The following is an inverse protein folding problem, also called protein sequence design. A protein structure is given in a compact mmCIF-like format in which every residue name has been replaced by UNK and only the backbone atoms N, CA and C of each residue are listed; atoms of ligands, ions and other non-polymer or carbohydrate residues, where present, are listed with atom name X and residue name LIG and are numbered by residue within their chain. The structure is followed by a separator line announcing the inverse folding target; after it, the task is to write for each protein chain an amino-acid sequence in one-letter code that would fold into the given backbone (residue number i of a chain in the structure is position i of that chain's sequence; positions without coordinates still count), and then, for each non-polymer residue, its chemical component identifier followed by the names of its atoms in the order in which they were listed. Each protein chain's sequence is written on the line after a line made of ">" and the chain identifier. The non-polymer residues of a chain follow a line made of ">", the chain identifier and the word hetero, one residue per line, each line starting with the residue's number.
data_IF_198738669853
#
_entry.id   IF_198738669853
#
_cell.length_a   1.000
_cell.length_b   1.000
_cell.length_c   1.000
_cell.angle_alpha   90.00
_cell.angle_beta   90.00
_cell.angle_gamma   90.00
#
_symmetry.space_group_name_H-M   'P 1'
#
loop_
_entity.id
_entity.type
_entity.pdbx_description
1 polymer ?
#
# COMPACT_ATOMS: atom_id res chain seq x y z
N UNK A 1 12.18 -6.85 -25.09
CA UNK A 1 13.06 -7.59 -23.90
C UNK A 1 12.91 -6.44 -23.11
N UNK A 2 14.26 -5.74 -22.77
CA UNK A 2 14.42 -5.10 -21.49
C UNK A 2 13.32 -3.84 -20.64
N UNK A 3 12.72 -3.24 -22.13
CA UNK A 3 11.29 -2.59 -21.30
C UNK A 3 10.23 -3.29 -20.59
N UNK A 4 9.73 -4.67 -21.01
CA UNK A 4 9.16 -5.22 -20.24
C UNK A 4 9.73 -6.02 -19.27
N UNK A 5 11.27 -6.05 -19.30
CA UNK A 5 11.68 -6.65 -18.14
C UNK A 5 12.07 -5.67 -16.63
N UNK A 6 11.69 -4.04 -17.10
CA UNK A 6 11.95 -3.51 -16.25
C UNK A 6 10.71 -2.75 -15.51
N UNK A 7 9.67 -3.07 -16.52
CA UNK A 7 8.51 -2.73 -16.04
C UNK A 7 7.78 -4.17 -14.71
N UNK A 8 8.15 -5.40 -15.19
CA UNK A 8 7.64 -6.50 -14.49
C UNK A 8 8.66 -6.19 -13.08
N UNK A 9 10.00 -5.82 -13.09
CA UNK A 9 10.70 -5.45 -11.64
C UNK A 9 10.20 -4.48 -11.35
N UNK A 10 9.69 -3.67 -11.54
CA UNK A 10 8.78 -1.80 -11.37
C UNK A 10 7.30 -2.45 -10.16
N UNK A 11 6.55 -3.43 -11.03
CA UNK A 11 5.73 -3.91 -10.61
C UNK A 11 5.65 -4.41 -9.42
N UNK A 12 6.90 -5.19 -9.22
CA UNK A 12 7.64 -6.34 -7.86
C UNK A 12 7.90 -5.67 -6.55
N UNK A 13 8.63 -4.64 -7.19
CA UNK A 13 8.56 -3.23 -6.03
C UNK A 13 7.52 -2.46 -5.64
N UNK A 14 7.26 -2.61 -6.25
CA UNK A 14 5.06 -1.78 -6.15
C UNK A 14 4.73 -2.52 -5.21
N UNK A 15 4.63 -4.02 -5.27
CA UNK A 15 4.08 -4.95 -4.74
C UNK A 15 4.81 -5.04 -3.47
N UNK A 16 6.05 -4.98 -3.04
CA UNK A 16 6.50 -4.68 -2.22
C UNK A 16 5.98 -4.03 -1.20
N UNK A 17 6.35 -2.33 -1.40
CA UNK A 17 5.85 -1.35 -0.90
C UNK A 17 4.43 -1.59 -0.34
N UNK A 18 3.17 -2.14 -1.41
CA UNK A 18 1.99 -2.63 -0.86
C UNK A 18 2.04 -3.33 0.51
N UNK A 19 2.47 -3.96 0.44
CA UNK A 19 2.72 -5.37 1.58
C UNK A 19 3.29 -4.63 2.81
N UNK A 20 4.26 -3.35 2.72
CA UNK A 20 4.85 -3.07 4.05
C UNK A 20 3.70 -2.22 4.09
N UNK A 21 2.79 -1.09 3.07
CA UNK A 21 1.78 -0.59 4.18
C UNK A 21 0.64 -1.24 4.38
N UNK A 22 0.49 -2.71 4.44
CA UNK A 22 -0.32 -3.56 4.89
C UNK A 22 0.04 -3.85 6.71
N UNK A 23 1.55 -4.04 6.37
CA UNK A 23 2.02 -4.19 8.00
C UNK A 23 1.83 -3.08 8.41
N UNK A 24 2.18 -1.76 8.14
CA UNK A 24 2.01 -0.74 8.88
C UNK A 24 0.61 -0.44 9.55
N UNK A 25 -0.59 -0.84 8.58
CA UNK A 25 -1.77 -0.28 9.27
C UNK A 25 -2.30 -1.60 9.95
N UNK A 26 -1.99 -2.74 9.82
CA UNK A 26 -2.14 -3.66 10.98
C UNK A 26 -0.92 -3.53 12.66
N UNK A 27 -0.19 -3.01 12.18
CA UNK A 27 0.69 -2.52 13.67
C UNK A 27 0.10 -1.04 14.15
N UNK A 28 -0.34 -0.20 13.25
CA UNK A 28 -1.32 1.07 14.19
C UNK A 28 -2.41 0.42 14.57
N UNK A 29 -3.25 -0.51 13.71
CA UNK A 29 -4.49 -0.76 14.85
C UNK A 29 -4.36 -1.95 15.73
N UNK A 30 -3.19 -2.76 15.81
CA UNK A 30 -2.74 -3.19 17.00
C UNK A 30 -2.29 -2.29 18.20
N UNK A 31 -1.74 -1.00 17.88
CA UNK A 31 -1.55 -0.22 18.58
C UNK A 31 -2.41 0.49 19.61
N UNK A 32 -3.75 0.74 18.65
CA UNK A 32 -4.54 1.21 18.93
C UNK A 32 -5.82 0.40 20.06
N UNK A 33 -5.57 -1.10 19.83
CA UNK A 33 -6.96 -2.22 20.39
C UNK A 33 -6.54 -1.54 22.03
N UNK A 34 -5.73 -1.06 22.19
CA UNK A 34 -5.40 -1.00 23.92
C UNK A 34 -5.79 0.47 24.53
N UNK A 35 -5.83 1.49 23.29
CA UNK A 35 -5.72 2.74 23.87
C UNK A 35 -6.99 3.43 23.53
N UNK A 36 -7.44 4.25 24.68
CA UNK A 36 -8.56 5.32 23.99
C UNK A 36 -8.27 5.89 22.74
N UNK A 37 -9.66 6.15 22.04
CA UNK A 37 -9.05 6.63 20.92
C UNK A 37 -9.22 7.92 20.63
N UNK A 38 -9.54 8.66 21.49
CA UNK A 38 -9.66 10.18 21.56
C UNK A 38 -8.57 10.82 21.96
N UNK A 39 -7.60 10.00 22.60
CA UNK A 39 -5.97 10.19 23.02
C UNK A 39 -5.45 10.21 21.73
N UNK A 40 -5.36 9.27 21.12
CA UNK A 40 -5.01 8.70 19.60
C UNK A 40 -5.07 9.74 18.25
N UNK A 41 -5.86 10.66 18.26
CA UNK A 41 -6.61 10.86 16.97
C UNK A 41 -5.31 11.12 15.86
N UNK A 42 -4.18 11.27 16.62
CA UNK A 42 -3.22 11.19 15.02
C UNK A 42 -2.53 9.64 14.53
N UNK A 43 -2.87 8.70 15.52
CA UNK A 43 -2.77 7.61 14.95
C UNK A 43 -3.89 7.02 13.76
N UNK A 44 -5.07 7.60 14.66
CA UNK A 44 -6.46 7.29 13.69
C UNK A 44 -6.18 8.03 12.52
N UNK A 45 -5.86 9.20 12.30
CA UNK A 45 -5.59 9.92 10.98
C UNK A 45 -4.58 8.96 10.05
N UNK A 46 -3.41 8.28 10.80
CA UNK A 46 -2.33 7.86 10.39
C UNK A 46 -3.05 6.65 9.24
N UNK A 47 -4.22 5.62 10.39
CA UNK A 47 -4.63 4.85 9.31
C UNK A 47 -5.41 5.16 8.89
N UNK A 48 -6.35 6.55 8.28
CA UNK A 48 -6.36 6.66 7.19
C UNK A 48 -5.75 7.03 5.74
N UNK A 49 -5.15 8.22 6.15
CA UNK A 49 -3.63 8.22 5.04
C UNK A 49 -3.10 6.89 4.25
N UNK A 50 -2.78 5.63 5.55
CA UNK A 50 -2.45 4.77 5.18
C UNK A 50 -3.72 3.98 4.44
N UNK A 51 -4.65 3.84 4.79
CA UNK A 51 -5.78 3.10 3.83
C UNK A 51 -5.79 3.86 2.27
N UNK A 52 -5.69 5.30 1.91
CA UNK A 52 -5.73 5.73 0.79
C UNK A 52 -4.34 5.54 0.17
N UNK A 53 -3.44 5.47 0.71
CA UNK A 53 -2.13 4.98 0.41
C UNK A 53 -2.23 3.31 -0.21
N UNK A 54 -3.27 2.48 0.37
CA UNK A 54 -3.04 1.18 -0.06
C UNK A 54 -4.32 1.07 -1.28
N UNK A 55 -5.06 1.84 -1.70
CA UNK A 55 -5.84 1.99 -2.37
C UNK A 55 -5.13 2.61 -3.57
N UNK A 56 -4.56 3.61 -3.35
CA UNK A 56 -3.73 4.25 -4.94
C UNK A 56 -2.95 2.98 -5.30
N UNK A 57 -1.76 2.76 -4.40
CA UNK A 57 -1.27 1.66 -4.61
C UNK A 57 -1.35 0.45 -5.68
N UNK A 58 -2.79 -0.18 -5.10
CA UNK A 58 -3.56 -1.26 -5.37
C UNK A 58 -3.82 -0.89 -7.11
N UNK A 59 -4.37 0.61 -7.26
CA UNK A 59 -5.30 1.04 -8.27
C UNK A 59 -3.75 0.88 -9.58
N UNK A 60 -2.82 1.71 -8.94
CA UNK A 60 -1.60 1.33 -9.81
C UNK A 60 -1.05 0.17 -10.37
N UNK A 61 -0.46 -0.54 -9.48
CA UNK A 61 -0.35 -1.61 -9.66
C UNK A 61 -1.72 -2.28 -10.37
N UNK A 62 -2.68 -2.96 -10.77
CA UNK A 62 -3.47 -3.03 -11.34
C UNK A 62 -3.01 -2.21 -12.99
N UNK A 63 -2.94 -1.09 -12.71
CA UNK A 63 -3.09 -0.21 -14.16
C UNK A 63 -1.88 -0.41 -14.86
N UNK A 64 -0.53 -1.06 -14.29
CA UNK A 64 0.62 -1.37 -14.89
C UNK A 64 0.84 -2.66 -15.13
N UNK A 65 -0.28 -3.36 -14.18
CA UNK A 65 -0.16 -5.12 -14.86
C UNK A 65 -1.15 -4.84 -16.59
N UNK A 66 -1.98 -4.19 -16.25
CA UNK A 66 -3.20 -4.40 -17.44
C UNK A 66 -2.22 -4.07 -18.58
N UNK A 67 -1.15 -2.89 -18.52
CA UNK A 67 -0.62 -1.62 -19.16
C UNK A 67 0.36 -3.12 -20.03
N UNK A 68 1.07 -4.04 -18.91
CA UNK A 68 1.88 -5.23 -19.65
C UNK A 68 1.22 -6.66 -20.60
N UNK A 69 0.00 -6.30 -19.84
CA UNK A 69 -0.94 -7.60 -21.04
C UNK A 69 -1.39 -7.32 -22.23
N UNK A 70 -1.50 -5.66 -22.34
CA UNK A 70 -1.47 -5.15 -23.50
C UNK A 70 -0.99 -5.23 -24.61
N UNK A 71 0.85 -5.15 -24.46
CA UNK A 71 2.10 -5.32 -24.94
C UNK A 71 2.67 -6.50 -25.41
#
# INVERSE_FOLDING_TARGET
>A
MAKIDKVKEFIGFLKAVFITSIVIMSSLIAYLYNKNIEDNYLVVVALLIDFVIIVLLFKKIIKEINLLEDL
#
